data_IF_142912412185
#
_entry.id   IF_142912412185
#
_cell.length_a   1.000
_cell.length_b   1.000
_cell.length_c   1.000
_cell.angle_alpha   90.00
_cell.angle_beta   90.00
_cell.angle_gamma   90.00
#
_symmetry.space_group_name_H-M   'P 1'
#
loop_
_entity.id
_entity.type
_entity.pdbx_description
1 polymer ?
#
# COMPACT_ATOMS: atom_id res chain seq x y z
N UNK A 1 21.03 25.30 -2.66
CA UNK A 1 20.06 25.12 -2.70
C UNK A 1 19.70 24.18 -3.27
N UNK A 2 19.40 23.17 -2.71
CA UNK A 2 18.15 21.58 -3.00
C UNK A 2 16.81 22.54 -3.60
N UNK A 3 16.65 22.42 -4.81
CA UNK A 3 15.62 22.35 -5.15
C UNK A 3 14.20 21.66 -4.91
N UNK A 4 13.63 21.56 -3.94
CA UNK A 4 12.57 20.78 -3.05
C UNK A 4 11.50 20.13 -4.47
N UNK A 5 12.18 19.19 -5.29
CA UNK A 5 11.65 18.20 -6.10
C UNK A 5 10.37 18.07 -5.74
N UNK A 6 8.82 18.66 -5.33
CA UNK A 6 7.62 18.04 -5.21
C UNK A 6 7.27 16.85 -5.89
N UNK A 7 6.73 15.95 -5.58
CA UNK A 7 6.72 14.78 -6.16
C UNK A 7 6.05 14.21 -7.64
N UNK A 8 4.84 15.51 -8.05
CA UNK A 8 4.58 15.60 -8.89
C UNK A 8 5.09 15.56 -10.46
N UNK A 9 6.44 16.56 -10.17
CA UNK A 9 7.54 16.14 -11.61
C UNK A 9 8.35 15.22 -11.44
N UNK A 10 8.04 13.92 -10.87
CA UNK A 10 9.23 12.86 -11.22
C UNK A 10 8.59 12.10 -12.43
N UNK A 11 7.09 12.18 -12.54
CA UNK A 11 6.86 11.31 -13.72
C UNK A 11 6.12 11.50 -14.81
N UNK A 12 6.25 10.92 -15.56
CA UNK A 12 5.25 11.80 -16.92
C UNK A 12 4.28 11.30 -16.72
N UNK A 13 2.98 11.76 -17.53
CA UNK A 13 1.51 11.85 -17.30
C UNK A 13 1.34 9.96 -17.92
N UNK A 14 1.58 9.47 -18.60
CA UNK A 14 1.87 8.28 -18.59
C UNK A 14 2.25 7.04 -17.46
N UNK A 15 2.84 7.37 -16.83
CA UNK A 15 3.51 7.09 -15.89
C UNK A 15 2.79 7.09 -14.74
N UNK A 16 2.30 8.40 -14.45
CA UNK A 16 1.29 9.02 -13.24
C UNK A 16 -0.10 8.02 -13.53
N UNK A 17 -0.61 7.51 -14.70
CA UNK A 17 -1.85 6.83 -15.07
C UNK A 17 -1.15 5.42 -14.44
N UNK A 18 -0.24 4.73 -14.90
CA UNK A 18 0.14 3.54 -14.58
C UNK A 18 -0.11 3.44 -12.99
N UNK A 19 0.72 4.43 -12.41
CA UNK A 19 0.47 4.05 -10.61
C UNK A 19 -0.60 4.68 -10.59
N UNK A 20 -1.71 5.49 -10.82
CA UNK A 20 -2.97 5.52 -10.34
C UNK A 20 -3.97 4.97 -10.55
N UNK A 21 -3.52 3.61 -11.93
CA UNK A 21 -4.46 2.41 -12.30
C UNK A 21 -4.39 1.65 -10.91
N UNK A 22 -2.91 1.45 -10.70
CA UNK A 22 -2.11 0.04 -10.01
C UNK A 22 -2.81 0.67 -8.67
N UNK A 23 -2.27 1.65 -7.87
CA UNK A 23 -3.07 1.97 -6.91
C UNK A 23 -4.42 1.66 -6.43
N UNK A 24 -5.46 2.17 -7.50
CA UNK A 24 -7.16 2.14 -7.56
C UNK A 24 -7.42 0.42 -7.48
N UNK A 25 -7.12 0.03 -7.96
CA UNK A 25 -6.91 -1.40 -7.88
C UNK A 25 -6.68 -2.16 -6.71
N UNK A 26 -5.27 -2.17 -6.20
CA UNK A 26 -5.18 -2.29 -4.88
C UNK A 26 -6.03 -1.79 -3.91
N UNK A 27 -6.20 -0.68 -3.80
CA UNK A 27 -7.40 -0.16 -2.89
C UNK A 27 -8.56 0.82 -2.97
N UNK A 28 -9.23 0.52 -4.20
CA UNK A 28 -10.76 1.05 -4.52
C UNK A 28 -11.52 1.67 -2.94
N UNK A 29 -12.26 2.95 -3.34
CA UNK A 29 -13.11 3.25 -2.07
C UNK A 29 -13.97 2.17 -1.82
N UNK A 30 -14.52 2.51 -0.49
CA UNK A 30 -14.94 1.84 -0.31
C UNK A 30 -16.07 2.20 1.12
N UNK A 31 -17.57 2.27 1.26
CA UNK A 31 -18.19 2.59 2.42
C UNK A 31 -17.44 4.30 2.66
N UNK A 32 -16.97 4.47 3.91
CA UNK A 32 -16.20 5.14 4.36
C UNK A 32 -14.79 5.68 3.93
N UNK A 33 -14.51 4.73 3.78
CA UNK A 33 -12.85 4.28 2.97
C UNK A 33 -12.32 5.43 2.38
N UNK A 34 -11.66 6.12 2.03
CA UNK A 34 -11.15 6.36 0.43
C UNK A 34 -10.54 5.68 -0.06
N UNK A 35 -10.15 5.58 -1.57
CA UNK A 35 -9.02 5.39 -2.41
C UNK A 35 -8.01 5.52 -2.11
N UNK A 36 -7.41 4.48 -2.36
CA UNK A 36 -5.84 5.12 -2.20
C UNK A 36 -5.07 6.06 -3.26
N UNK A 37 -6.02 6.47 -4.33
CA UNK A 37 -5.93 7.78 -5.50
C UNK A 37 -6.67 8.76 -4.75
N UNK A 38 -6.82 8.79 -3.82
CA UNK A 38 -7.48 10.03 -3.03
C UNK A 38 -6.57 10.94 -3.15
N UNK A 39 -6.75 12.46 -3.44
CA UNK A 39 -6.19 13.24 -3.35
C UNK A 39 -4.90 14.04 -2.30
N UNK A 40 -5.31 13.66 -0.85
CA UNK A 40 -4.47 13.67 -0.11
C UNK A 40 -3.58 12.39 0.29
N UNK A 41 -3.71 11.33 0.08
CA UNK A 41 -3.24 10.20 -0.15
C UNK A 41 -2.30 9.82 -1.23
N UNK A 42 -3.11 10.01 -2.44
CA UNK A 42 -1.89 9.56 -3.86
C UNK A 42 -0.69 10.51 -3.97
N UNK A 43 -0.60 11.78 -3.32
CA UNK A 43 0.81 12.69 -3.33
C UNK A 43 1.72 11.52 -2.81
N UNK A 44 1.43 11.15 -1.43
CA UNK A 44 2.19 10.51 -0.94
C UNK A 44 2.75 9.55 -1.07
N UNK A 45 1.52 8.69 -1.74
CA UNK A 45 2.22 7.09 -2.83
C UNK A 45 3.22 7.87 -3.79
N UNK A 46 2.86 8.59 -4.74
CA UNK A 46 3.83 8.86 -5.67
C UNK A 46 5.57 9.12 -4.99
N UNK A 47 5.69 10.31 -4.18
CA UNK A 47 7.16 10.30 -3.26
C UNK A 47 7.41 8.97 -2.98
N UNK A 48 7.06 8.09 -2.35
CA UNK A 48 6.90 6.88 -2.09
C UNK A 48 7.84 6.08 -3.24
N UNK A 49 7.07 5.97 -4.27
CA UNK A 49 7.65 5.36 -5.54
C UNK A 49 8.85 6.57 -6.16
N UNK A 50 8.84 7.53 -6.07
CA UNK A 50 10.10 8.30 -6.49
C UNK A 50 11.42 8.40 -5.42
N UNK A 51 11.03 7.20 -4.48
CA UNK A 51 12.19 7.04 -3.56
C UNK A 51 13.24 6.02 -3.79
N UNK A 52 12.64 5.04 -5.01
CA UNK A 52 13.27 3.87 -6.13
C UNK A 52 13.01 3.90 -7.35
N UNK A 53 13.81 5.24 -8.00
CA UNK A 53 12.87 5.55 -9.41
C UNK A 53 13.21 4.12 -10.26
N UNK A 54 14.52 3.32 -10.10
CA UNK A 54 14.47 1.73 -11.13
C UNK A 54 13.87 1.04 -10.70
N UNK A 55 13.37 0.73 -9.51
CA UNK A 55 11.89 -0.05 -9.57
C UNK A 55 10.67 0.01 -10.13
N UNK A 56 10.52 1.72 -9.94
CA UNK A 56 9.12 2.45 -10.62
C UNK A 56 9.18 2.48 -11.79
N UNK A 57 10.65 2.30 -12.84
CA UNK A 57 10.49 2.79 -13.62
C UNK A 57 10.21 1.26 -14.51
N UNK A 58 10.88 0.11 -14.05
CA UNK A 58 10.39 -1.33 -14.54
C UNK A 58 9.23 -1.62 -14.35
N UNK A 59 8.38 -1.02 -13.20
CA UNK A 59 7.14 -1.17 -13.15
C UNK A 59 6.45 -0.60 -14.18
N UNK A 60 6.25 0.30 -14.61
CA UNK A 60 5.92 1.37 -16.13
C UNK A 60 6.10 0.96 -17.16
N UNK A 61 7.47 0.68 -17.26
CA UNK A 61 8.14 0.09 -18.96
C UNK A 61 7.45 -1.40 -19.05
N UNK A 62 7.16 -2.23 -17.92
CA UNK A 62 6.24 -3.16 -18.30
C UNK A 62 5.00 -3.48 -18.37
N UNK A 63 4.27 -2.39 -17.63
CA UNK A 63 2.57 -2.28 -18.37
C UNK A 63 2.23 -1.36 -19.77
N UNK A 64 3.41 -0.36 -19.85
CA UNK A 64 3.57 0.15 -20.82
C UNK A 64 3.62 -0.62 -22.28
N UNK A 65 4.87 -1.38 -21.78
CA UNK A 65 5.08 -2.21 -22.94
C UNK A 65 4.09 -3.34 -23.41
N UNK A 66 3.04 -4.03 -22.19
CA UNK A 66 2.79 -4.79 -21.95
C UNK A 66 1.09 -4.41 -22.74
N UNK A 67 0.85 -3.60 -22.87
CA UNK A 67 -0.55 -2.69 -22.79
C UNK A 67 0.05 -2.68 -24.90
N UNK A 68 0.85 -1.99 -24.99
CA UNK A 68 1.17 -1.97 -27.27
C UNK A 68 1.13 -3.63 -27.31
N UNK A 69 1.71 -4.14 -26.93
CA UNK A 69 2.06 -5.86 -27.12
C UNK A 69 0.70 -6.28 -27.15
N UNK A 70 0.29 -5.85 -26.41
CA UNK A 70 -1.50 -7.09 -25.99
C UNK A 70 -2.70 -6.36 -27.11
N UNK A 71 -2.56 -5.09 -26.75
CA UNK A 71 -3.96 -3.79 -27.39
C UNK A 71 -3.51 -3.40 -29.15
N UNK A 72 -2.07 -3.15 -29.05
CA UNK A 72 -1.47 -1.93 -30.09
C UNK A 72 -1.69 -0.59 -29.43
N UNK A 73 -2.12 -0.16 -28.46
CA UNK A 73 -2.74 0.88 -28.11
C UNK A 73 -1.59 1.26 -26.62
N UNK A 74 -1.47 3.12 -26.36
CA UNK A 74 -1.02 3.43 -25.33
C UNK A 74 -2.08 3.08 -23.97
N UNK A 75 -1.30 2.38 -22.87
CA UNK A 75 -1.93 1.69 -21.33
C UNK A 75 -3.36 3.23 -21.27
N UNK A 76 -2.82 4.85 -21.23
CA UNK A 76 -3.57 5.57 -21.15
C UNK A 76 -5.30 5.73 -22.02
N UNK A 77 -4.92 5.10 -23.23
CA UNK A 77 -6.40 4.86 -24.03
C UNK A 77 -7.00 3.15 -23.62
N UNK A 78 -7.03 2.64 -22.80
CA UNK A 78 -7.05 1.29 -22.61
C UNK A 78 -8.28 1.91 -21.95
N UNK A 79 -9.02 0.90 -22.24
CA UNK A 79 -10.78 0.70 -21.37
C UNK A 79 -10.23 0.43 -19.92
N UNK A 80 -11.30 -0.09 -18.92
CA UNK A 80 -11.09 -0.70 -17.93
C UNK A 80 -10.44 -1.83 -18.04
N UNK A 81 -11.14 -2.74 -18.84
CA UNK A 81 -11.04 -3.94 -18.38
C UNK A 81 -9.98 -4.51 -19.25
N UNK A 82 -9.57 -3.72 -20.24
CA UNK A 82 -8.05 -3.75 -20.45
C UNK A 82 -7.14 -3.69 -19.76
N UNK A 83 -7.37 -2.59 -18.98
CA UNK A 83 -6.25 -2.02 -18.00
C UNK A 83 -5.67 -3.23 -16.90
N UNK A 84 -7.07 -3.23 -16.46
CA UNK A 84 -7.09 -4.48 -15.59
C UNK A 84 -6.21 -5.76 -15.65
N UNK A 85 -6.58 -6.66 -17.26
CA UNK A 85 -5.90 -7.55 -17.48
C UNK A 85 -4.40 -7.28 -17.82
N UNK A 86 -3.87 -6.30 -18.30
CA UNK A 86 -2.35 -5.99 -18.05
C UNK A 86 -2.12 -5.87 -16.78
N UNK A 87 -2.40 -5.27 -15.89
CA UNK A 87 -2.20 -5.07 -14.42
C UNK A 87 -1.85 -6.46 -13.91
N UNK A 88 -3.06 -7.06 -14.27
CA UNK A 88 -3.09 -8.95 -13.70
C UNK A 88 -1.89 -9.12 -14.29
N UNK A 89 -1.90 -9.43 -15.43
CA UNK A 89 -0.55 -10.10 -16.12
C UNK A 89 0.71 -10.04 -15.25
N UNK A 90 0.77 -8.56 -15.10
CA UNK A 90 1.79 -7.62 -14.65
C UNK A 90 2.12 -8.51 -13.50
N UNK A 91 1.04 -8.58 -12.51
CA UNK A 91 0.94 -9.17 -11.20
C UNK A 91 1.44 -10.56 -10.62
N UNK A 92 0.67 -11.45 -12.28
CA UNK A 92 1.39 -12.89 -12.26
C UNK A 92 2.81 -13.33 -12.30
N UNK A 93 3.70 -12.03 -13.48
CA UNK A 93 5.33 -12.27 -13.51
C UNK A 93 5.98 -11.80 -13.30
N UNK A 94 5.49 -10.35 -12.42
CA UNK A 94 6.33 -9.72 -11.51
C UNK A 94 6.26 -9.58 -9.93
N UNK A 95 6.45 -10.57 -9.23
CA UNK A 95 6.11 -10.53 -7.91
C UNK A 95 6.65 -9.73 -6.91
N UNK A 96 8.12 -9.59 -7.28
CA UNK A 96 8.84 -8.20 -6.62
C UNK A 96 8.73 -7.11 -6.56
N UNK A 97 8.49 -6.79 -8.05
CA UNK A 97 7.38 -5.65 -7.81
C UNK A 97 6.80 -5.50 -7.12
N UNK A 98 5.57 -6.27 -7.56
CA UNK A 98 4.31 -6.25 -7.47
C UNK A 98 4.25 -5.86 -5.23
N UNK A 99 5.63 -6.85 -4.88
CA UNK A 99 5.74 -6.69 -3.23
C UNK A 99 5.90 -5.15 -3.02
N UNK A 100 7.20 -4.64 -4.04
CA UNK A 100 7.33 -3.22 -3.88
C UNK A 100 5.84 -2.04 -4.07
N UNK A 101 5.10 -2.30 -4.59
CA UNK A 101 3.89 -1.72 -4.68
C UNK A 101 3.24 -1.52 -3.32
N UNK A 102 3.28 -2.74 -3.40
CA UNK A 102 2.56 -3.11 -2.14
C UNK A 102 2.98 -2.41 -0.62
N UNK A 103 3.95 -1.85 -0.63
CA UNK A 103 4.37 -1.29 0.56
C UNK A 103 4.63 0.17 0.03
N UNK A 104 4.63 0.58 -1.02
CA UNK A 104 4.26 2.00 -1.28
C UNK A 104 2.91 2.92 -1.09
N UNK A 105 1.92 1.52 -1.50
CA UNK A 105 0.70 1.63 -1.44
C UNK A 105 0.33 1.91 -0.23
N UNK A 106 0.77 0.57 0.54
CA UNK A 106 -0.03 0.52 1.94
C UNK A 106 0.52 1.88 2.90
N UNK A 107 2.04 1.56 3.02
CA UNK A 107 2.91 2.64 3.94
C UNK A 107 1.75 4.07 4.14
N UNK A 108 1.17 4.01 3.09
CA UNK A 108 0.92 6.02 3.10
C UNK A 108 -0.41 5.69 3.21
N UNK A 109 -1.09 4.47 2.62
CA UNK A 109 -2.60 4.78 2.59
C UNK A 109 -3.34 4.90 4.84
N UNK A 110 -2.20 3.35 5.19
CA UNK A 110 -2.45 3.11 6.43
C UNK A 110 -2.38 4.51 7.57
N UNK A 111 -1.20 5.77 7.04
CA UNK A 111 -1.03 6.40 7.43
C UNK A 111 -2.00 7.91 7.80
N UNK A 112 -2.83 7.80 6.39
CA UNK A 112 -4.19 8.62 6.62
C UNK A 112 -5.12 8.58 7.73
N UNK A 113 -5.29 9.85 8.73
CA UNK A 113 -5.61 9.49 10.14
C UNK A 113 -7.30 9.37 9.28
N UNK A 114 -8.13 9.70 8.55
CA UNK A 114 -9.19 9.39 8.12
C UNK A 114 -9.25 7.73 7.91
N UNK A 115 -8.51 7.25 7.40
CA UNK A 115 -8.70 5.62 7.50
C UNK A 115 -8.07 5.23 8.60
N UNK A 116 -7.41 4.85 9.53
CA UNK A 116 -7.30 5.05 10.75
C UNK A 116 -8.39 4.55 11.76
N UNK A 117 -9.02 6.47 11.85
CA UNK A 117 -10.53 6.82 12.19
C UNK A 117 -11.44 5.66 11.60
N UNK A 118 -11.76 5.43 10.11
CA UNK A 118 -12.56 4.51 9.98
C UNK A 118 -12.44 3.06 10.40
N UNK A 119 -11.23 2.56 11.17
CA UNK A 119 -10.57 0.85 11.17
C UNK A 119 -10.97 1.21 12.74
N UNK A 120 -11.36 2.29 13.41
CA UNK A 120 -11.35 1.98 15.20
C UNK A 120 -9.87 2.08 15.83
N UNK A 121 -8.94 2.49 14.68
CA UNK A 121 -7.57 3.05 14.98
C UNK A 121 -7.40 4.42 15.47
N UNK A 122 -7.10 4.45 16.53
CA UNK A 122 -6.31 5.90 17.39
C UNK A 122 -5.02 6.21 16.29
N UNK A 123 -5.57 7.22 16.00
CA UNK A 123 -4.36 8.45 15.40
C UNK A 123 -3.50 8.50 16.37
N UNK A 124 -1.89 8.30 16.01
CA UNK A 124 -0.70 8.49 16.69
C UNK A 124 0.40 7.24 17.30
N UNK A 125 1.21 7.64 17.74
CA UNK A 125 2.22 6.62 18.18
C UNK A 125 1.52 5.88 19.37
N UNK A 126 1.61 4.78 19.94
CA UNK A 126 1.53 4.26 20.83
C UNK A 126 2.14 4.86 22.90
N UNK A 127 2.82 5.88 22.61
CA UNK A 127 4.00 6.34 23.13
C UNK A 127 3.47 8.37 23.42
N UNK A 128 3.37 8.80 24.15
CA UNK A 128 3.55 8.33 25.88
C UNK A 128 1.82 7.38 25.84
N UNK A 129 0.87 7.91 25.42
CA UNK A 129 -0.45 7.87 26.24
C UNK A 129 -0.73 5.83 25.97
N UNK A 130 -0.39 5.44 25.29
CA UNK A 130 -0.64 3.56 25.44
C UNK A 130 -1.55 3.40 24.59
N UNK A 131 -2.00 2.53 24.26
CA UNK A 131 -3.67 1.93 24.13
C UNK A 131 -4.36 1.38 25.29
N UNK A 132 -5.56 1.65 24.87
CA UNK A 132 -6.54 0.97 26.20
C UNK A 132 -6.49 -0.62 26.38
N UNK A 133 -5.63 -1.59 27.21
CA UNK A 133 -5.87 -2.68 26.91
C UNK A 133 -6.90 -3.33 28.44
N UNK A 134 -8.00 -4.00 27.75
CA UNK A 134 -8.23 -5.33 28.22
C UNK A 134 -8.00 -5.54 29.55
N UNK A 135 -8.37 -5.48 30.54
CA UNK A 135 -7.65 -6.24 32.17
C UNK A 135 -7.69 -7.91 31.64
N UNK A 136 -6.84 -8.09 31.77
CA UNK A 136 -6.33 -9.58 31.64
C UNK A 136 -6.89 -10.32 32.82
N UNK A 137 -8.75 -11.65 32.57
CA UNK A 137 -8.55 -11.99 33.20
C UNK A 137 -7.93 -13.51 33.83
N UNK A 138 -7.06 -12.88 35.50
CA UNK A 138 -6.65 -13.84 35.83
C UNK A 138 -6.82 -14.75 35.96
N UNK A 139 -7.75 -15.10 36.01
CA UNK A 139 -8.68 -16.65 36.39
C UNK A 139 -8.18 -17.28 35.04
N UNK A 140 -8.03 -17.25 34.02
CA UNK A 140 -7.43 -18.13 33.16
C UNK A 140 -6.24 -18.44 33.55
N UNK A 141 -5.24 -18.31 34.59
CA UNK A 141 -4.53 -19.04 34.63
C UNK A 141 -4.21 -20.04 35.77
N UNK A 142 -5.18 -19.97 36.72
CA UNK A 142 -5.53 -20.96 37.40
C UNK A 142 -5.08 -22.33 37.12
N UNK A 143 -5.84 -22.92 35.65
CA UNK A 143 -5.26 -24.18 35.69
C UNK A 143 -3.95 -24.74 35.62
N UNK A 144 -3.08 -22.85 34.73
CA UNK A 144 -1.40 -23.12 34.67
C UNK A 144 -0.57 -23.37 35.91
N UNK A 145 -1.57 -22.85 37.55
CA UNK A 145 -1.12 -22.46 38.88
C UNK A 145 -1.03 -23.66 39.35
N UNK A 146 -1.86 -24.90 39.04
CA UNK A 146 -2.16 -26.36 39.59
C UNK A 146 -1.28 -26.99 39.19
N UNK A 147 -0.90 -26.79 37.55
CA UNK A 147 0.44 -27.58 37.18
C UNK A 147 1.31 -28.14 37.69
N UNK A 148 1.75 -26.52 38.43
CA UNK A 148 3.54 -26.68 39.25
C UNK A 148 4.30 -26.27 38.41
N UNK A 149 5.50 -26.71 38.48
CA UNK A 149 6.59 -26.66 38.10
C UNK A 149 6.64 -27.67 37.30
N UNK A 150 6.57 -27.60 35.84
CA UNK A 150 6.99 -28.25 34.50
C UNK A 150 8.65 -28.07 34.03
N UNK A 151 9.19 -27.20 34.38
CA UNK A 151 10.54 -26.32 33.69
C UNK A 151 11.66 -27.56 34.43
N UNK A 152 12.53 -28.07 33.36
CA UNK A 152 13.85 -28.51 33.71
C UNK A 152 14.83 -28.28 35.12
N UNK A 153 15.15 -28.65 36.48
CA UNK A 153 16.46 -28.12 36.86
C UNK A 153 17.29 -28.11 35.84
N UNK A 154 17.86 -26.94 35.42
CA UNK A 154 19.51 -27.15 35.53
C UNK A 154 20.65 -27.35 36.24
#
# INVERSE_FOLDING_TARGET
>A
MAELITGDGAFTENQRHVLQVIANMMIPASGTLPAATDAQIFPGILKRFAENTEATEQICDHILTAAVQQFDADFGTLGEIQSERVVNEFRDKQPELVRFIQICVASCYYKDSRVMASLGVRDGPPHPGGYPVDRTEWSLLEPVRVMGKIYRKV
#
